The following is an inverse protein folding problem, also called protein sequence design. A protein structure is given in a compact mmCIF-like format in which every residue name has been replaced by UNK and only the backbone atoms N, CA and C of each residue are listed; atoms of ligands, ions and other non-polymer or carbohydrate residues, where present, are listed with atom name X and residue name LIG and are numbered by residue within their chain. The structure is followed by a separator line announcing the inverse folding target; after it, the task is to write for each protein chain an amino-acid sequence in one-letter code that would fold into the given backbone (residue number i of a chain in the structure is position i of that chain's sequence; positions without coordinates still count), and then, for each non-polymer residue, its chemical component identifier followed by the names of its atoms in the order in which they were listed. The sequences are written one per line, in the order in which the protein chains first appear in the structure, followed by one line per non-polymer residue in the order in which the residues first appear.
data_IF_025646398884
#
_entry.id   IF_025646398884
#
_cell.length_a   1.000
_cell.length_b   1.000
_cell.length_c   1.000
_cell.angle_alpha   90.00
_cell.angle_beta   90.00
_cell.angle_gamma   90.00
#
_symmetry.space_group_name_H-M   'P 1'
#
loop_
_entity.id
_entity.type
_entity.pdbx_description
1 polymer ?
#
# COMPACT_ATOMS: atom_id res chain seq x y z
N UNK A 1 2.15 -38.77 -11.85
CA UNK A 1 1.48 -37.78 -10.95
C UNK A 1 2.06 -36.70 -11.39
N UNK A 2 0.97 -36.03 -11.85
CA UNK A 2 1.34 -34.88 -12.54
C UNK A 2 2.02 -33.57 -10.88
N UNK A 3 3.25 -33.34 -11.12
CA UNK A 3 3.56 -32.49 -10.16
C UNK A 3 2.98 -30.88 -10.48
N UNK A 4 1.72 -30.76 -10.00
CA UNK A 4 0.99 -29.19 -9.52
C UNK A 4 1.86 -28.15 -9.20
N UNK A 5 2.34 -27.81 -10.16
CA UNK A 5 3.09 -26.03 -9.81
C UNK A 5 2.30 -25.07 -9.01
N UNK A 6 2.39 -24.13 -8.17
CA UNK A 6 1.79 -23.62 -7.44
C UNK A 6 1.27 -22.09 -8.59
N UNK A 7 0.57 -21.77 -9.00
CA UNK A 7 -0.30 -20.62 -9.37
C UNK A 7 0.62 -19.40 -8.93
N UNK A 8 0.44 -18.13 -9.46
CA UNK A 8 1.08 -17.06 -9.21
C UNK A 8 0.17 -16.27 -8.01
N UNK A 9 -0.66 -16.85 -8.04
CA UNK A 9 -1.95 -16.21 -6.82
C UNK A 9 -1.26 -16.65 -5.32
N UNK A 10 -1.56 -18.25 -5.76
CA UNK A 10 -1.09 -18.97 -4.77
C UNK A 10 -0.05 -18.99 -4.00
N UNK A 11 1.10 -18.52 -4.73
CA UNK A 11 2.51 -17.72 -4.55
C UNK A 11 2.49 -16.74 -3.89
N UNK A 12 2.42 -16.14 -4.26
CA UNK A 12 1.41 -14.72 -3.73
C UNK A 12 1.11 -15.00 -2.59
N UNK A 13 -0.22 -15.33 -2.02
CA UNK A 13 -0.73 -15.81 -0.69
C UNK A 13 0.42 -16.54 0.02
N UNK A 14 1.25 -17.62 -0.06
CA UNK A 14 1.68 -17.93 0.67
C UNK A 14 3.11 -17.26 1.06
N UNK A 15 3.82 -16.34 0.16
CA UNK A 15 5.23 -15.26 0.17
C UNK A 15 4.36 -14.45 1.36
N UNK A 16 3.06 -14.02 1.46
CA UNK A 16 2.43 -12.78 2.01
C UNK A 16 2.55 -13.26 3.44
N UNK A 17 1.37 -14.65 3.40
CA UNK A 17 1.62 -15.39 4.74
C UNK A 17 2.78 -15.97 5.98
N UNK A 18 3.43 -16.09 4.93
CA UNK A 18 5.01 -15.98 5.67
C UNK A 18 6.02 -15.17 6.17
N UNK A 19 5.68 -14.04 5.61
CA UNK A 19 6.25 -12.49 5.80
C UNK A 19 5.22 -12.24 6.89
N UNK A 20 4.22 -12.43 6.88
CA UNK A 20 3.10 -11.70 8.06
C UNK A 20 3.73 -12.67 9.77
N UNK A 21 3.87 -13.82 9.17
CA UNK A 21 4.34 -15.03 10.45
C UNK A 21 5.70 -14.58 10.99
N UNK A 22 6.44 -14.07 10.12
CA UNK A 22 7.90 -13.49 10.29
C UNK A 22 7.90 -12.42 11.04
N UNK A 23 7.18 -11.65 10.62
CA UNK A 23 7.46 -9.95 11.33
C UNK A 23 6.06 -9.43 11.66
N UNK A 24 4.95 -10.02 11.95
CA UNK A 24 3.95 -9.63 12.35
C UNK A 24 3.14 -8.49 11.72
N UNK A 25 1.98 -7.97 12.21
CA UNK A 25 1.05 -6.61 11.38
C UNK A 25 2.28 -5.98 11.32
N UNK A 26 2.61 -5.23 12.81
CA UNK A 26 3.36 -4.20 12.51
C UNK A 26 4.52 -3.88 11.50
N UNK A 27 5.28 -4.71 11.18
CA UNK A 27 5.58 -4.70 9.56
C UNK A 27 4.73 -3.93 8.54
N UNK A 28 3.87 -4.47 8.39
CA UNK A 28 2.55 -3.81 7.39
C UNK A 28 2.60 -2.22 7.60
N UNK A 29 2.36 -1.87 8.96
CA UNK A 29 2.05 -0.62 9.55
C UNK A 29 3.08 0.45 9.09
N UNK A 30 4.61 -0.59 9.23
CA UNK A 30 5.41 0.51 9.32
C UNK A 30 5.95 1.38 7.96
N UNK A 31 5.45 -0.47 6.73
CA UNK A 31 5.68 0.18 5.17
C UNK A 31 4.67 1.07 4.94
N UNK A 32 3.29 0.58 5.49
CA UNK A 32 2.48 1.45 5.23
C UNK A 32 2.52 3.07 5.05
N UNK A 33 2.62 3.30 6.66
CA UNK A 33 3.04 5.11 7.22
C UNK A 33 4.56 5.42 6.40
N UNK A 34 5.63 4.92 6.15
CA UNK A 34 6.33 5.04 5.32
C UNK A 34 6.08 5.50 4.05
N UNK A 35 4.95 4.71 3.35
CA UNK A 35 4.72 4.72 1.60
C UNK A 35 3.57 6.02 1.75
N UNK A 36 2.80 6.13 2.39
CA UNK A 36 1.96 7.13 2.87
C UNK A 36 2.56 8.24 2.95
N UNK A 37 3.57 8.04 3.90
CA UNK A 37 4.73 9.92 4.18
C UNK A 37 5.28 9.86 2.85
N UNK A 38 6.49 9.26 2.28
CA UNK A 38 6.73 9.25 1.16
C UNK A 38 6.07 10.12 -0.09
N UNK A 39 4.72 9.17 -0.01
CA UNK A 39 3.91 9.66 -1.41
C UNK A 39 3.35 10.69 -1.43
N UNK A 40 2.76 11.07 0.08
CA UNK A 40 1.83 12.18 0.55
C UNK A 40 3.57 13.75 -0.04
N UNK A 41 4.30 13.42 0.29
CA UNK A 41 5.69 14.82 0.30
C UNK A 41 5.42 14.60 -0.97
N UNK A 42 5.68 13.56 -1.88
CA UNK A 42 5.67 13.60 -3.57
C UNK A 42 4.45 14.61 -4.27
N UNK A 43 3.45 14.03 -3.74
CA UNK A 43 2.43 15.42 -4.29
C UNK A 43 2.40 16.48 -3.57
N UNK A 44 2.43 16.46 -2.30
CA UNK A 44 2.85 18.20 -2.10
C UNK A 44 3.89 18.97 -3.02
N UNK A 45 4.81 18.41 -2.93
CA UNK A 45 6.40 18.97 -3.96
C UNK A 45 5.80 19.02 -5.37
N UNK A 46 4.83 18.11 -5.96
CA UNK A 46 4.38 18.48 -7.42
C UNK A 46 2.96 19.28 -7.43
N UNK A 47 2.41 19.55 -6.78
CA UNK A 47 1.36 19.78 -7.03
C UNK A 47 0.57 21.07 -5.61
N UNK A 48 1.58 21.87 -4.73
CA UNK A 48 1.26 22.25 -3.81
C UNK A 48 0.18 22.05 -3.10
N UNK A 49 -0.11 23.37 -2.34
CA UNK A 49 -1.20 23.19 -1.56
C UNK A 49 -2.61 23.31 -2.29
N UNK A 50 -2.73 24.00 -3.19
CA UNK A 50 -4.26 24.18 -4.50
C UNK A 50 -4.67 22.33 -4.30
N UNK A 51 -3.94 21.63 -4.50
CA UNK A 51 -4.49 20.19 -4.71
C UNK A 51 -5.46 19.61 -4.14
N UNK A 52 -4.44 19.94 -2.32
CA UNK A 52 -5.73 19.63 -1.38
C UNK A 52 -6.94 19.97 -0.84
N UNK A 53 -7.04 21.71 -1.73
CA UNK A 53 -8.17 22.15 -1.49
C UNK A 53 -8.95 21.68 -2.08
N UNK A 54 -8.68 21.65 -3.43
CA UNK A 54 -9.52 21.44 -4.92
C UNK A 54 -10.10 20.07 -4.50
N UNK A 55 -9.34 18.66 -3.85
CA UNK A 55 -9.72 17.63 -3.39
C UNK A 55 -10.30 17.32 -2.44
N UNK A 56 -10.72 18.71 -1.44
CA UNK A 56 -11.17 18.38 -0.48
C UNK A 56 -12.40 19.22 -0.52
N UNK A 57 -12.66 19.90 -1.53
CA UNK A 57 -13.98 20.58 -1.68
C UNK A 57 -14.57 19.56 -2.43
N UNK A 58 -14.00 18.76 -3.50
CA UNK A 58 -14.91 17.80 -3.93
C UNK A 58 -14.87 16.61 -3.30
N UNK A 59 -14.58 16.21 -2.32
CA UNK A 59 -14.78 14.72 -1.02
C UNK A 59 -15.71 15.38 -0.24
N UNK A 60 -16.03 16.68 0.19
CA UNK A 60 -17.20 17.55 1.11
C UNK A 60 -18.22 17.67 0.12
N UNK A 61 -18.44 17.76 -0.70
CA UNK A 61 -19.44 18.49 -1.69
C UNK A 61 -20.58 16.43 -2.29
N UNK A 62 -19.82 15.69 -1.69
CA UNK A 62 -20.03 14.45 -1.68
C UNK A 62 -21.59 13.89 -0.63
#
# INVERSE_FOLDING_TARGET
MANRKLTRSEAGRKGGKTTLKKYGTEFYQKIGQKGGRKGGQTTKKRYGTKFYQEIGRKGGLK
#
